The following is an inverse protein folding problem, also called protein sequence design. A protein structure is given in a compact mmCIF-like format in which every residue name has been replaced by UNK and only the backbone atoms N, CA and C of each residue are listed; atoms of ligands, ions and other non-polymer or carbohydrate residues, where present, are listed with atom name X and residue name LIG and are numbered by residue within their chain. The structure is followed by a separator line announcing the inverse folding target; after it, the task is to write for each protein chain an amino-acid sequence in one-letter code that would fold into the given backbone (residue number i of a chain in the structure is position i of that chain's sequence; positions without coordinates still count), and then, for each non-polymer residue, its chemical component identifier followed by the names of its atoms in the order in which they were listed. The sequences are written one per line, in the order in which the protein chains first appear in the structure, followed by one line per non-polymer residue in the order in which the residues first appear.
data_IF_343559956561
#
_entry.id   IF_343559956561
#
_cell.length_a   1.000
_cell.length_b   1.000
_cell.length_c   1.000
_cell.angle_alpha   90.00
_cell.angle_beta   90.00
_cell.angle_gamma   90.00
#
_symmetry.space_group_name_H-M   'P 1'
#
loop_
_entity.id
_entity.type
_entity.pdbx_description
1 polymer ?
#
# COMPACT_ATOMS: atom_id res chain seq x y z
N UNK A 1 -0.56 -8.13 9.63
CA UNK A 1 -0.13 -9.48 10.43
C UNK A 1 -1.98 -10.40 10.24
N UNK A 2 -2.54 -9.89 11.26
CA UNK A 2 -3.68 -10.30 10.94
C UNK A 2 -4.65 -11.34 9.96
N UNK A 3 -4.13 -10.26 8.30
CA UNK A 3 -4.84 -11.24 7.57
C UNK A 3 -3.49 -11.98 6.64
N UNK A 4 -2.49 -11.76 6.93
CA UNK A 4 -1.38 -12.65 6.46
C UNK A 4 -1.20 -14.21 6.68
N UNK A 5 -1.59 -13.78 8.08
CA UNK A 5 -1.83 -15.17 8.98
C UNK A 5 -2.57 -15.70 8.34
N UNK A 6 -4.08 -14.95 8.39
CA UNK A 6 -5.37 -15.68 8.18
C UNK A 6 -5.33 -16.08 6.31
N UNK A 7 -4.66 -15.77 5.75
CA UNK A 7 -4.96 -15.59 4.22
C UNK A 7 -4.12 -16.91 3.90
N UNK A 8 -2.64 -17.00 4.55
CA UNK A 8 -1.77 -18.24 4.27
C UNK A 8 -1.51 -19.41 4.95
N UNK A 9 -1.74 -18.80 6.68
CA UNK A 9 -1.76 -20.04 7.62
C UNK A 9 -0.22 -20.40 7.93
N UNK A 10 0.64 -20.34 7.25
CA UNK A 10 2.45 -20.85 7.33
C UNK A 10 2.78 -19.15 6.54
N UNK A 11 4.28 -18.87 7.33
CA UNK A 11 4.76 -18.07 6.78
C UNK A 11 5.91 -18.72 6.19
N UNK A 12 6.47 -18.58 4.69
CA UNK A 12 7.31 -18.97 4.17
C UNK A 12 9.00 -18.23 4.21
N UNK A 13 9.93 -18.40 4.12
CA UNK A 13 11.09 -17.14 4.27
C UNK A 13 11.09 -16.33 3.09
N UNK A 14 10.35 -16.67 2.12
CA UNK A 14 10.19 -15.40 0.92
C UNK A 14 9.22 -14.67 1.00
N UNK A 15 8.01 -15.30 1.86
CA UNK A 15 7.03 -14.05 2.27
C UNK A 15 7.63 -13.20 3.99
N UNK A 16 8.56 -13.66 4.35
CA UNK A 16 9.30 -13.09 5.17
C UNK A 16 9.97 -11.69 5.24
N UNK A 17 10.52 -11.78 3.95
CA UNK A 17 11.34 -11.10 2.96
C UNK A 17 10.71 -9.88 2.85
N UNK A 18 9.49 -10.09 2.27
CA UNK A 18 8.59 -9.15 1.33
C UNK A 18 7.61 -8.04 2.57
N UNK A 19 7.33 -8.53 4.11
CA UNK A 19 6.75 -7.79 4.51
C UNK A 19 7.07 -6.47 5.11
N UNK A 20 8.88 -6.08 5.16
CA UNK A 20 8.96 -5.08 4.90
C UNK A 20 8.94 -4.22 4.08
N UNK A 21 8.74 -4.84 2.74
CA UNK A 21 8.32 -4.62 1.09
C UNK A 21 7.52 -3.63 1.87
N UNK A 22 6.29 -4.54 2.27
CA UNK A 22 4.91 -4.18 1.89
C UNK A 22 4.74 -2.85 3.51
N UNK A 23 5.17 -2.81 4.40
CA UNK A 23 5.14 -1.71 5.08
C UNK A 23 5.86 -0.72 4.86
N UNK A 24 7.03 -0.88 3.89
CA UNK A 24 7.85 0.25 3.10
C UNK A 24 6.35 1.02 2.23
N UNK A 25 5.76 0.23 1.56
CA UNK A 25 4.82 0.61 0.27
C UNK A 25 3.41 1.56 1.06
N UNK A 26 3.28 0.86 1.95
CA UNK A 26 1.98 1.42 2.73
C UNK A 26 2.59 2.72 3.54
N UNK A 27 3.47 3.45 4.16
CA UNK A 27 4.18 4.31 4.57
C UNK A 27 4.59 5.11 3.58
N UNK A 28 4.74 4.68 2.34
CA UNK A 28 5.03 5.78 0.95
C UNK A 28 3.21 6.55 0.83
N UNK A 29 2.55 5.85 0.53
CA UNK A 29 1.18 6.73 0.39
C UNK A 29 0.97 7.31 1.42
N UNK A 30 1.23 6.96 2.64
CA UNK A 30 0.91 8.07 3.78
C UNK A 30 2.24 9.37 3.70
N UNK A 31 3.37 8.74 3.26
CA UNK A 31 4.34 9.79 2.84
C UNK A 31 3.40 11.52 1.72
N UNK A 32 2.98 10.82 0.87
CA UNK A 32 2.57 11.51 -0.16
C UNK A 32 1.75 12.44 0.35
N UNK A 33 0.61 11.58 1.23
CA UNK A 33 -0.17 12.10 1.86
C UNK A 33 0.26 13.70 2.42
N UNK A 34 1.06 13.69 3.49
CA UNK A 34 1.72 14.71 4.06
C UNK A 34 2.27 15.21 3.99
N UNK A 35 3.12 14.77 2.99
CA UNK A 35 3.99 16.43 2.47
C UNK A 35 2.93 17.00 1.49
N UNK A 36 2.09 16.76 0.89
CA UNK A 36 1.04 17.64 0.17
C UNK A 36 0.05 18.30 1.29
N UNK A 37 -0.36 17.64 2.49
CA UNK A 37 -0.61 18.84 3.30
C UNK A 37 -0.11 19.49 4.13
N UNK A 38 1.44 19.18 4.17
CA UNK A 38 2.66 20.39 4.98
C UNK A 38 2.79 21.32 3.59
N UNK A 39 2.69 21.40 2.56
CA UNK A 39 2.79 22.15 1.39
C UNK A 39 1.98 23.08 1.38
N UNK A 40 0.51 21.94 1.30
CA UNK A 40 -0.57 23.66 1.46
C UNK A 40 -0.45 24.48 2.70
N UNK A 41 -0.67 23.96 3.56
CA UNK A 41 -0.09 24.61 5.18
C UNK A 41 0.83 25.56 4.88
N UNK A 42 2.16 25.29 4.65
CA UNK A 42 3.12 26.42 4.14
C UNK A 42 2.64 27.87 2.95
N UNK A 43 1.83 26.95 2.02
CA UNK A 43 1.19 28.13 1.24
C UNK A 43 0.34 28.71 2.09
N UNK A 44 0.11 29.22 3.67
CA UNK A 44 -0.71 30.02 4.35
C UNK A 44 -2.21 29.41 4.00
N UNK A 45 -2.47 27.90 3.71
CA UNK A 45 -4.34 27.38 3.94
C UNK A 45 -4.32 27.24 5.59
N UNK A 46 -5.44 27.05 5.86
CA UNK A 46 -5.93 27.07 6.81
C UNK A 46 -6.10 25.15 7.00
N UNK A 47 -5.67 24.69 8.11
CA UNK A 47 -5.59 23.10 8.44
C UNK A 47 -6.90 22.17 7.75
N UNK A 48 -8.03 22.88 7.56
CA UNK A 48 -8.80 21.80 7.09
C UNK A 48 -9.17 22.30 5.76
N UNK A 49 -8.55 23.23 4.82
CA UNK A 49 -8.20 23.16 3.97
C UNK A 49 -7.06 22.59 3.14
N UNK A 50 -6.22 22.57 3.89
CA UNK A 50 -5.17 21.89 3.33
C UNK A 50 -5.18 20.60 3.28
N UNK A 51 -6.05 20.04 4.50
CA UNK A 51 -6.32 18.67 4.87
C UNK A 51 -7.53 17.77 3.33
N UNK A 52 -8.53 19.24 3.08
CA UNK A 52 -9.37 18.61 1.98
C UNK A 52 -8.58 18.76 0.38
N UNK A 53 -7.88 19.41 0.56
CA UNK A 53 -7.17 19.49 -0.90
C UNK A 53 -5.94 18.86 -0.98
N UNK A 54 -5.33 18.23 0.14
CA UNK A 54 -4.52 16.90 0.44
C UNK A 54 -4.98 15.37 -0.16
N UNK A 55 -6.27 15.43 0.10
CA UNK A 55 -7.39 14.24 0.36
C UNK A 55 -7.79 13.94 -0.87
N UNK A 56 -8.11 15.06 -1.89
CA UNK A 56 -8.85 15.48 -3.28
C UNK A 56 -7.44 15.24 -4.11
N UNK A 57 -6.85 15.61 -4.29
CA UNK A 57 -6.13 15.84 -5.49
C UNK A 57 -4.40 14.40 -5.19
N UNK A 58 -4.01 14.31 -3.67
CA UNK A 58 -3.09 13.51 -4.11
C UNK A 58 -3.77 11.83 -3.63
N UNK A 59 -4.87 12.01 -2.74
CA UNK A 59 -5.69 10.81 -2.07
C UNK A 59 -6.04 9.82 -3.64
N UNK A 60 -6.91 10.38 -5.00
CA UNK A 60 -7.43 10.03 -6.05
C UNK A 60 -5.71 8.81 -6.60
N UNK A 61 -4.61 9.80 -6.66
CA UNK A 61 -3.35 9.50 -7.02
C UNK A 61 -3.06 8.25 -6.25
N UNK A 62 -3.35 8.31 -5.08
CA UNK A 62 -2.63 7.40 -4.15
C UNK A 62 -3.63 6.09 -4.25
N UNK A 63 -4.73 6.59 -4.66
CA UNK A 63 -5.59 4.86 -4.38
C UNK A 63 -5.74 4.55 -5.79
N UNK A 64 -5.58 5.14 -7.14
CA UNK A 64 -5.20 4.45 -8.19
C UNK A 64 -4.29 3.33 -8.81
N UNK A 65 -2.64 3.95 -7.77
CA UNK A 65 -1.45 3.86 -7.71
C UNK A 65 -1.57 2.40 -6.39
N UNK A 66 -2.18 2.51 -5.70
CA UNK A 66 -2.72 1.63 -4.43
C UNK A 66 -2.84 -0.16 -5.88
N UNK A 67 -4.54 0.21 -6.61
CA UNK A 67 -5.03 -0.69 -6.85
C UNK A 67 -4.22 -1.08 -8.24
N UNK A 68 -2.81 -0.60 -8.80
CA UNK A 68 -2.26 -0.94 -9.94
C UNK A 68 -1.18 -1.64 -9.37
N UNK A 69 -0.66 -1.14 -7.92
CA UNK A 69 0.29 -1.79 -7.33
C UNK A 69 0.26 -3.30 -6.82
N UNK A 70 -1.60 -3.35 -6.33
CA UNK A 70 -2.04 -4.69 -5.38
C UNK A 70 -2.30 -5.51 -6.69
N UNK A 71 -2.48 -5.02 -8.17
CA UNK A 71 -3.16 -5.61 -9.39
C UNK A 71 -1.75 -6.28 -9.79
N UNK A 72 -0.71 -5.78 -9.95
CA UNK A 72 0.81 -6.29 -10.18
C UNK A 72 1.36 -7.34 -9.10
N UNK A 73 1.41 -7.45 -8.24
CA UNK A 73 1.39 -8.49 -6.95
C UNK A 73 0.26 -9.61 -7.23
N UNK A 74 -1.06 -9.21 -7.09
CA UNK A 74 -1.73 -10.53 -7.52
C UNK A 74 -1.39 -11.11 -8.98
N UNK A 75 -1.09 -10.48 -10.16
CA UNK A 75 -0.65 -11.38 -11.53
C UNK A 75 0.48 -12.11 -10.76
N UNK A 76 1.01 -12.17 -9.70
CA UNK A 76 2.32 -13.13 -9.08
C UNK A 76 1.28 -14.93 -9.30
N UNK A 77 0.19 -14.15 -8.03
CA UNK A 77 -0.90 -15.70 -8.37
C UNK A 77 -0.61 -16.41 -9.51
N UNK A 78 -0.93 -16.22 -10.78
CA UNK A 78 -0.73 -16.77 -11.89
C UNK A 78 0.06 -17.74 -11.98
N UNK A 79 1.49 -17.62 -11.30
CA UNK A 79 2.74 -18.46 -11.49
C UNK A 79 2.51 -20.14 -10.39
N UNK A 80 3.15 -20.80 -11.74
CA UNK A 80 3.29 -21.81 -11.15
C UNK A 80 3.62 -22.35 -9.21
N UNK A 81 4.69 -21.57 -9.15
CA UNK A 81 5.53 -21.84 -7.71
C UNK A 81 4.95 -20.89 -6.63
N UNK A 82 4.55 -21.81 -5.82
CA UNK A 82 3.75 -21.57 -5.08
C UNK A 82 4.32 -20.83 -4.05
N UNK A 83 5.76 -20.70 -3.79
CA UNK A 83 6.21 -19.57 -3.02
C UNK A 83 5.95 -18.33 -3.63
N UNK A 84 5.79 -17.64 -4.97
CA UNK A 84 5.07 -17.13 -5.15
C UNK A 84 3.70 -16.46 -5.40
N UNK A 85 3.04 -17.38 -5.36
CA UNK A 85 1.27 -17.62 -5.34
C UNK A 85 1.27 -16.72 -4.01
N UNK A 86 1.56 -16.99 -2.87
CA UNK A 86 1.55 -16.91 -1.39
C UNK A 86 2.18 -15.24 -1.58
N UNK A 87 3.17 -15.10 -1.79
CA UNK A 87 3.93 -13.90 -1.90
C UNK A 87 2.82 -12.69 -2.77
N UNK A 88 2.55 -12.71 -3.67
CA UNK A 88 1.45 -12.58 -4.57
C UNK A 88 -0.39 -11.91 -3.84
N UNK A 89 -0.44 -12.89 -3.17
CA UNK A 89 -1.62 -13.42 -2.36
C UNK A 89 -1.05 -12.02 -1.23
N UNK A 90 -0.22 -12.31 -0.27
CA UNK A 90 0.18 -11.18 0.79
C UNK A 90 0.08 -10.45 0.20
N UNK A 91 0.90 -9.88 -0.69
CA UNK A 91 1.53 -8.09 -1.16
C UNK A 91 0.05 -7.70 -1.43
N UNK A 92 -0.40 -8.13 -2.78
CA UNK A 92 -1.13 -7.83 -3.12
C UNK A 92 -2.98 -7.67 -2.34
N UNK A 93 -3.38 -8.36 -1.50
CA UNK A 93 -3.98 -8.00 -0.46
C UNK A 93 -4.16 -6.83 0.83
N UNK A 94 -2.56 -7.24 1.19
CA UNK A 94 -2.10 -6.37 2.35
C UNK A 94 -2.33 -5.20 1.62
N UNK A 95 -1.87 -4.79 0.85
CA UNK A 95 -1.67 -3.21 0.00
C UNK A 95 -3.52 -2.93 0.17
N UNK A 96 -4.17 -4.01 -0.50
CA UNK A 96 -5.50 -3.24 -0.60
C UNK A 96 -6.54 -3.24 1.05
N UNK A 97 -5.83 -3.80 1.77
CA UNK A 97 -6.49 -3.73 3.35
C UNK A 97 -5.51 -2.23 4.18
N UNK A 98 -4.57 -2.20 3.82
CA UNK A 98 -3.82 -0.78 4.48
C UNK A 98 -4.36 0.85 3.79
#
# INVERSE_FOLDING_TARGET
MAFATLAVGHLNILTITFLPMLIGLAIDFGVHLVTRYEEELRQGKTEQHALEKAMVYTGQGIFTGCFTTAGAFLAMWFTDFKGIQEMGIISGGGLLIC
#
